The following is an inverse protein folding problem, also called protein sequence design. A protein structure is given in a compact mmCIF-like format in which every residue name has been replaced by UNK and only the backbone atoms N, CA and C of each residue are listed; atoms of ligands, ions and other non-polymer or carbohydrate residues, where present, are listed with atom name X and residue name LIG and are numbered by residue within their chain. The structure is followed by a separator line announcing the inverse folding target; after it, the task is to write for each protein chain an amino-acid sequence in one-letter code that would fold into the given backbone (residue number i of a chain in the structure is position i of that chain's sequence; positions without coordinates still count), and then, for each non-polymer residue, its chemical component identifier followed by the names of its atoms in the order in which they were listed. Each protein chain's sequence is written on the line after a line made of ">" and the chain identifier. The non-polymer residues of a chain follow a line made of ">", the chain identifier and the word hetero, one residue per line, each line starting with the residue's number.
data_IF_186962732097
#
_entry.id   IF_186962732097
#
_cell.length_a   1.000
_cell.length_b   1.000
_cell.length_c   1.000
_cell.angle_alpha   90.00
_cell.angle_beta   90.00
_cell.angle_gamma   90.00
#
_symmetry.space_group_name_H-M   'P 1'
#
loop_
_entity.id
_entity.type
_entity.pdbx_description
1 polymer ?
#
# COMPACT_ATOMS: atom_id res chain seq x y z
N UNK A 1 -1.80 28.86 3.01
CA UNK A 1 0.07 28.80 3.27
C UNK A 1 -0.04 28.31 4.62
N UNK A 2 0.81 27.24 4.92
CA UNK A 2 0.75 26.72 6.09
C UNK A 2 2.11 26.92 6.58
N UNK A 3 2.18 26.64 7.76
CA UNK A 3 3.60 27.19 8.86
C UNK A 3 5.30 26.57 8.43
N UNK A 4 5.15 25.87 6.77
CA UNK A 4 6.46 25.75 6.22
C UNK A 4 6.03 26.15 4.95
N UNK A 5 7.45 26.81 3.94
CA UNK A 5 7.58 26.61 2.78
C UNK A 5 8.53 25.95 2.17
N UNK A 6 8.54 25.29 1.03
CA UNK A 6 9.34 24.43 0.23
C UNK A 6 10.65 24.94 -0.12
N UNK A 7 11.78 24.42 0.64
CA UNK A 7 13.49 25.25 0.68
C UNK A 7 13.46 24.49 -0.72
N UNK A 8 13.80 23.45 -0.80
CA UNK A 8 14.50 22.16 -2.15
C UNK A 8 13.05 21.06 -2.56
N UNK A 9 12.96 20.84 -3.49
CA UNK A 9 12.48 20.07 -4.41
C UNK A 9 13.51 19.00 -5.49
N UNK A 10 13.75 18.13 -5.12
CA UNK A 10 14.29 16.72 -5.99
C UNK A 10 13.68 15.80 -5.78
N UNK A 11 14.37 14.96 -7.14
CA UNK A 11 13.81 13.00 -6.94
C UNK A 11 14.23 12.26 -5.68
N UNK A 12 15.29 13.29 -4.74
CA UNK A 12 15.86 12.13 -3.68
C UNK A 12 15.60 13.17 -2.39
N UNK A 13 15.08 14.04 -2.58
CA UNK A 13 14.84 15.41 -1.45
C UNK A 13 13.91 16.38 -1.22
N UNK A 14 12.65 16.48 -0.37
CA UNK A 14 11.66 17.06 -0.29
C UNK A 14 12.18 18.16 1.00
N UNK A 15 12.66 19.14 1.18
CA UNK A 15 13.10 19.90 2.50
C UNK A 15 12.15 21.22 2.73
N UNK A 16 11.79 21.06 3.76
CA UNK A 16 10.97 22.60 4.25
C UNK A 16 11.76 23.37 5.26
N UNK A 17 11.05 24.69 4.30
CA UNK A 17 11.96 25.84 6.05
C UNK A 17 10.51 26.77 6.52
N UNK A 18 10.86 26.80 7.67
CA UNK A 18 9.87 27.23 8.64
C UNK A 18 9.24 28.57 8.08
N UNK A 19 7.92 28.28 7.49
CA UNK A 19 7.33 30.03 7.18
C UNK A 19 7.34 30.73 8.64
N UNK A 20 8.17 31.55 9.17
CA UNK A 20 8.03 32.43 10.19
C UNK A 20 6.92 33.65 10.42
N UNK A 21 6.63 34.02 8.91
CA UNK A 21 5.20 34.87 8.56
C UNK A 21 4.07 33.93 8.58
N UNK A 22 3.95 32.40 8.81
CA UNK A 22 2.41 32.00 8.86
C UNK A 22 1.32 32.67 9.24
N UNK A 23 0.03 32.56 8.62
CA UNK A 23 -0.74 33.54 9.71
C UNK A 23 -1.19 33.40 10.51
N UNK A 24 -0.76 31.63 11.29
CA UNK A 24 -1.15 31.15 12.32
C UNK A 24 -0.71 31.80 13.16
N UNK A 25 0.54 32.18 13.22
CA UNK A 25 0.90 33.08 14.18
C UNK A 25 0.27 34.96 14.40
N UNK A 26 0.27 35.24 12.99
CA UNK A 26 -0.02 36.73 13.07
C UNK A 26 -1.42 36.94 13.77
N UNK A 27 -2.37 35.67 13.67
CA UNK A 27 -3.69 36.06 14.29
C UNK A 27 -3.71 35.35 15.54
N UNK A 28 -1.95 35.07 16.47
CA UNK A 28 -2.17 34.18 17.27
C UNK A 28 -3.03 32.83 17.62
N UNK A 29 -3.49 32.34 16.69
CA UNK A 29 -4.40 31.34 16.67
C UNK A 29 -3.46 29.92 17.03
N UNK A 30 -1.88 29.85 16.55
CA UNK A 30 -1.34 28.65 16.55
C UNK A 30 0.28 29.43 16.82
N UNK A 31 0.81 29.05 17.83
CA UNK A 31 2.17 29.13 18.06
C UNK A 31 3.49 28.95 16.43
N UNK A 32 4.35 29.56 16.26
CA UNK A 32 5.38 28.78 15.88
C UNK A 32 5.80 26.98 15.51
N UNK A 33 5.96 26.26 15.17
CA UNK A 33 6.35 25.02 15.13
C UNK A 33 7.82 25.24 15.97
N UNK A 34 8.44 24.64 16.47
CA UNK A 34 9.79 24.76 16.82
C UNK A 34 10.64 24.37 15.92
N UNK A 35 10.78 22.88 15.13
CA UNK A 35 11.68 22.94 14.35
C UNK A 35 11.85 24.40 13.26
N UNK A 36 13.26 24.45 13.04
CA UNK A 36 13.17 25.80 11.91
C UNK A 36 13.57 24.76 10.33
N UNK A 37 13.91 23.67 9.97
CA UNK A 37 13.99 22.75 8.70
C UNK A 37 13.36 21.72 8.66
N UNK A 38 12.44 20.82 8.23
CA UNK A 38 11.83 19.23 8.11
C UNK A 38 13.16 19.31 6.69
N UNK A 39 13.73 18.09 7.19
CA UNK A 39 14.46 17.39 5.71
C UNK A 39 13.95 16.39 4.97
N UNK A 40 13.35 15.92 4.01
CA UNK A 40 12.80 14.41 3.81
C UNK A 40 13.37 13.87 3.02
N UNK A 41 14.85 13.03 3.22
CA UNK A 41 15.46 12.17 2.01
C UNK A 41 14.85 10.98 1.84
N UNK A 42 14.78 10.60 0.42
CA UNK A 42 14.05 9.65 0.11
C UNK A 42 14.80 8.48 -0.19
N UNK A 43 14.59 7.45 0.75
CA UNK A 43 15.16 6.10 1.07
C UNK A 43 14.51 5.39 0.53
N UNK A 44 14.97 4.74 -0.52
CA UNK A 44 14.15 3.63 -1.34
C UNK A 44 14.30 2.29 -0.65
N UNK A 45 15.07 1.78 -0.01
CA UNK A 45 14.73 0.75 1.44
C UNK A 45 14.58 0.47 2.49
N UNK A 46 13.93 0.04 3.13
CA UNK A 46 13.18 -0.24 4.27
C UNK A 46 14.63 -0.13 5.71
N UNK A 47 15.27 -1.74 5.29
CA UNK A 47 16.54 -1.55 5.89
C UNK A 47 17.53 0.34 6.27
N UNK A 48 17.51 0.29 5.20
CA UNK A 48 18.65 1.43 5.36
C UNK A 48 18.19 2.88 6.44
N UNK A 49 16.44 3.04 5.79
CA UNK A 49 15.59 3.83 6.62
C UNK A 49 15.67 3.73 8.24
N UNK A 50 15.28 2.03 8.63
CA UNK A 50 15.30 1.17 10.20
C UNK A 50 17.08 2.04 10.54
N UNK A 51 17.71 1.91 10.19
CA UNK A 51 18.99 2.23 10.44
C UNK A 51 19.48 3.46 10.85
N UNK A 52 18.96 4.27 10.34
CA UNK A 52 18.77 5.79 10.02
C UNK A 52 18.07 6.22 11.45
N UNK A 53 17.20 5.85 12.00
CA UNK A 53 16.03 6.30 12.93
C UNK A 53 16.78 5.22 14.25
N UNK A 54 17.60 4.44 13.89
CA UNK A 54 18.70 3.65 15.34
C UNK A 54 19.75 4.30 15.21
N UNK A 55 20.63 5.41 14.55
CA UNK A 55 21.83 6.20 14.72
C UNK A 55 21.39 7.56 14.77
N UNK A 56 19.63 7.69 14.91
CA UNK A 56 19.19 9.05 15.43
C UNK A 56 20.00 9.44 13.47
N UNK A 57 19.71 9.38 12.73
CA UNK A 57 19.95 10.28 11.84
C UNK A 57 18.76 10.36 10.66
N UNK A 58 17.53 10.08 11.64
CA UNK A 58 16.30 10.35 11.30
C UNK A 58 15.60 10.25 12.59
N UNK A 59 15.16 11.49 12.64
CA UNK A 59 14.05 12.25 14.25
C UNK A 59 12.92 11.35 14.29
N UNK A 60 11.96 11.23 13.32
CA UNK A 60 10.40 10.37 12.91
C UNK A 60 10.30 9.31 11.99
N UNK A 61 9.84 8.31 11.98
CA UNK A 61 9.77 7.34 11.67
C UNK A 61 9.19 5.65 11.98
N UNK A 62 9.06 5.27 11.16
CA UNK A 62 8.29 3.66 11.61
C UNK A 62 8.35 2.34 11.19
N UNK A 63 8.62 1.32 12.23
CA UNK A 63 9.12 0.14 11.31
C UNK A 63 7.27 -0.58 10.60
N UNK A 64 7.10 -1.59 9.93
CA UNK A 64 6.09 -2.11 9.66
C UNK A 64 5.59 -3.01 10.40
N UNK A 65 6.74 -3.56 11.50
CA UNK A 65 6.15 -5.02 12.25
C UNK A 65 6.47 -4.54 13.60
N UNK A 66 6.15 -5.02 14.30
CA UNK A 66 6.02 -5.38 15.91
C UNK A 66 7.66 -6.02 16.15
N UNK A 67 7.73 -6.81 15.74
CA UNK A 67 9.47 -7.54 15.77
C UNK A 67 10.67 -6.23 15.32
N UNK A 68 10.24 -5.79 13.63
CA UNK A 68 10.80 -4.46 13.78
C UNK A 68 11.17 -3.14 14.80
N UNK A 69 9.90 -2.81 14.85
CA UNK A 69 10.11 -2.25 16.62
C UNK A 69 10.93 -2.76 17.44
N UNK A 70 10.52 -3.91 18.17
CA UNK A 70 11.02 -4.40 19.20
C UNK A 70 12.48 -4.68 19.03
N UNK A 71 13.30 -4.29 17.98
CA UNK A 71 14.50 -4.52 17.45
C UNK A 71 15.07 -2.77 17.48
N UNK A 72 14.26 -2.20 16.91
CA UNK A 72 14.79 -0.50 17.18
C UNK A 72 14.56 -0.28 18.52
N UNK A 73 14.15 -0.27 18.97
CA UNK A 73 13.77 0.00 20.73
C UNK A 73 15.01 -0.66 21.10
N UNK A 74 15.26 -1.95 21.28
CA UNK A 74 16.49 -2.71 22.01
C UNK A 74 17.74 -1.83 21.27
N UNK A 75 17.76 -1.20 20.10
CA UNK A 75 19.23 -0.81 19.26
C UNK A 75 19.19 0.77 19.91
N UNK A 76 18.31 1.39 19.80
CA UNK A 76 18.15 3.03 20.20
C UNK A 76 16.67 2.97 21.56
N UNK A 77 17.11 2.79 22.84
CA UNK A 77 16.29 3.16 23.86
C UNK A 77 15.28 4.47 23.85
N UNK A 78 15.97 5.66 22.91
CA UNK A 78 15.82 6.82 23.17
C UNK A 78 14.44 7.20 22.24
N UNK A 79 14.35 6.02 21.16
CA UNK A 79 13.07 6.17 20.19
C UNK A 79 11.76 5.52 21.06
N UNK A 80 10.93 6.60 21.09
CA UNK A 80 9.41 6.50 21.41
C UNK A 80 8.57 6.45 20.65
N UNK A 81 7.87 4.91 20.61
CA UNK A 81 6.89 4.64 19.80
C UNK A 81 5.80 5.11 19.98
N UNK A 82 4.80 5.56 19.46
CA UNK A 82 3.12 5.91 19.38
C UNK A 82 2.35 4.83 20.64
N UNK A 83 2.68 3.94 20.25
CA UNK A 83 2.11 2.36 21.00
C UNK A 83 2.63 1.49 21.13
N UNK A 84 1.84 0.05 21.99
CA UNK A 84 3.02 -1.30 21.80
C UNK A 84 2.30 -1.77 20.44
N UNK A 85 1.38 -1.56 19.50
CA UNK A 85 1.54 -1.96 18.39
C UNK A 85 1.58 -0.98 17.25
N UNK A 86 1.95 0.17 17.68
CA UNK A 86 2.30 1.19 16.32
C UNK A 86 0.93 2.42 16.14
N UNK A 87 1.07 2.72 15.29
CA UNK A 87 -0.26 3.63 14.80
C UNK A 87 -0.72 3.30 13.61
N UNK A 88 -1.82 2.87 13.31
CA UNK A 88 -2.71 2.49 12.31
C UNK A 88 -2.31 3.41 11.31
N UNK A 89 -1.92 2.84 10.03
CA UNK A 89 -1.42 3.58 8.57
C UNK A 89 -2.60 4.30 7.94
N UNK A 90 -2.57 4.71 7.69
CA UNK A 90 -3.77 5.71 6.61
C UNK A 90 -3.73 4.57 4.98
N UNK A 91 -2.67 4.21 5.20
CA UNK A 91 -2.58 3.52 3.44
C UNK A 91 -3.12 2.07 3.47
N UNK A 92 -4.69 2.16 3.03
CA UNK A 92 -4.45 0.75 2.49
C UNK A 92 -4.19 0.06 1.69
N UNK A 93 -3.23 -0.96 1.96
CA UNK A 93 -3.08 -1.65 0.94
C UNK A 93 -3.11 -2.46 -0.45
N UNK A 94 -3.13 -2.37 -1.25
CA UNK A 94 -4.09 -2.92 -2.63
C UNK A 94 -2.85 -3.41 -3.39
N UNK A 95 -4.03 -4.52 -4.52
CA UNK A 95 -3.06 -5.02 -5.78
C UNK A 95 -4.17 -4.21 -6.73
N UNK A 96 -3.60 -3.23 -7.73
CA UNK A 96 -4.10 -2.60 -8.02
C UNK A 96 -4.07 -3.32 -9.94
N UNK A 97 -5.18 -3.05 -10.58
CA UNK A 97 -5.17 -3.62 -11.44
C UNK A 97 -5.56 -2.51 -12.92
N UNK A 98 -4.70 -2.80 -14.14
CA UNK A 98 -4.76 -1.79 -15.25
C UNK A 98 -6.32 -2.28 -16.23
N UNK A 99 -7.57 -1.58 -15.85
CA UNK A 99 -8.63 -1.41 -16.34
C UNK A 99 -8.81 -1.72 -18.00
N UNK A 100 -7.53 -1.03 -18.71
CA UNK A 100 -7.60 -0.71 -20.37
C UNK A 100 -7.01 -2.01 -20.94
N UNK A 101 -6.29 -3.38 -19.90
CA UNK A 101 -5.56 -4.25 -20.98
C UNK A 101 -6.81 -5.30 -20.56
N UNK A 102 -6.62 -6.32 -21.49
CA UNK A 102 -6.83 -7.49 -21.10
C UNK A 102 -5.98 -8.41 -20.34
N UNK A 103 -7.05 -9.40 -19.89
CA UNK A 103 -8.27 -9.53 -19.32
C UNK A 103 -9.01 -8.82 -18.10
N UNK A 104 -7.57 -7.93 -17.54
CA UNK A 104 -8.39 -7.59 -16.20
C UNK A 104 -8.88 -6.20 -16.88
N UNK A 105 -9.46 -5.56 -18.08
CA UNK A 105 -10.25 -4.98 -18.23
C UNK A 105 -11.82 -5.55 -18.39
N UNK A 106 -11.70 -7.10 -18.33
CA UNK A 106 -13.25 -7.21 -17.57
C UNK A 106 -13.27 -7.77 -15.54
N UNK A 107 -14.23 -7.12 -15.93
CA UNK A 107 -14.62 -7.09 -13.85
C UNK A 107 -14.71 -8.69 -13.31
N UNK A 108 -15.16 -9.88 -14.28
CA UNK A 108 -15.18 -10.66 -13.61
C UNK A 108 -13.96 -11.28 -13.60
N UNK A 109 -12.78 -10.92 -14.18
CA UNK A 109 -11.07 -11.60 -13.74
C UNK A 109 -10.76 -11.08 -12.21
N UNK A 110 -11.26 -9.22 -12.68
CA UNK A 110 -10.72 -8.94 -10.95
C UNK A 110 -11.70 -9.26 -10.01
N UNK A 111 -12.88 -10.11 -10.42
CA UNK A 111 -13.41 -10.00 -8.76
C UNK A 111 -12.83 -11.79 -8.74
N UNK A 112 -12.62 -12.27 -9.42
CA UNK A 112 -11.79 -13.61 -9.43
C UNK A 112 -10.52 -13.61 -8.85
N UNK A 113 -9.62 -12.70 -8.96
CA UNK A 113 -8.11 -12.64 -8.30
C UNK A 113 -8.94 -11.90 -6.86
N UNK A 114 -9.31 -11.13 -6.73
CA UNK A 114 -10.05 -10.55 -5.62
C UNK A 114 -10.92 -11.91 -4.41
N UNK A 115 -11.25 -12.82 -4.88
CA UNK A 115 -11.27 -14.01 -4.03
C UNK A 115 -10.20 -15.33 -3.92
N UNK A 116 -9.32 -14.59 -4.47
CA UNK A 116 -7.84 -15.41 -4.12
C UNK A 116 -7.19 -15.05 -3.22
N UNK A 117 -7.47 -13.38 -2.64
CA UNK A 117 -6.88 -12.53 -1.63
C UNK A 117 -6.83 -13.20 -0.40
N UNK A 118 -6.23 -13.84 0.30
CA UNK A 118 -6.55 -14.05 1.46
C UNK A 118 -6.00 -12.76 2.38
N UNK A 119 -6.71 -11.79 2.33
CA UNK A 119 -6.21 -10.65 3.14
C UNK A 119 -5.50 -10.66 4.80
N UNK A 120 -5.95 -11.70 5.64
CA UNK A 120 -5.93 -12.04 6.51
C UNK A 120 -4.50 -13.00 6.87
N UNK A 121 -4.33 -13.50 6.00
CA UNK A 121 -3.06 -14.27 5.88
C UNK A 121 -2.02 -13.49 5.79
N UNK A 122 -2.31 -12.27 4.69
CA UNK A 122 -0.79 -11.41 4.56
C UNK A 122 -1.05 -10.30 5.70
N UNK A 123 -1.60 -10.08 6.90
CA UNK A 123 -1.80 -9.47 8.02
C UNK A 123 -0.98 -10.47 9.18
N UNK A 124 -1.31 -11.64 9.28
CA UNK A 124 -0.79 -12.87 9.96
C UNK A 124 0.38 -12.85 9.98
N UNK A 125 0.81 -12.76 8.31
CA UNK A 125 2.23 -13.31 7.88
C UNK A 125 2.98 -11.89 7.68
N UNK A 126 2.77 -11.13 6.70
CA UNK A 126 3.56 -9.56 6.49
C UNK A 126 3.50 -8.39 7.82
N UNK A 127 2.57 -8.68 8.33
CA UNK A 127 2.60 -7.50 9.08
C UNK A 127 2.55 -8.09 11.22
N UNK A 128 2.73 -9.35 10.94
CA UNK A 128 2.34 -10.45 12.26
C UNK A 128 1.45 -10.33 13.20
N UNK A 129 0.25 -10.31 12.56
CA UNK A 129 -0.98 -10.08 12.94
C UNK A 129 -1.27 -8.75 13.73
N UNK A 130 -0.56 -7.39 12.96
CA UNK A 130 -0.78 -6.44 13.49
C UNK A 130 -1.62 -5.80 12.48
N UNK A 131 -2.72 -4.70 12.44
CA UNK A 131 -3.50 -4.09 12.11
C UNK A 131 -4.55 -5.02 11.22
N UNK A 132 -5.29 -4.63 10.18
CA UNK A 132 -6.66 -4.88 10.15
C UNK A 132 -6.68 -5.23 8.55
N UNK A 133 -7.67 -5.77 7.59
CA UNK A 133 -7.97 -6.36 6.65
C UNK A 133 -8.69 -5.18 5.96
N UNK A 134 -8.41 -4.53 4.84
CA UNK A 134 -8.72 -3.90 4.46
C UNK A 134 -10.52 -4.17 2.76
N UNK A 135 -11.30 -3.68 2.86
CA UNK A 135 -12.59 -4.36 1.97
C UNK A 135 -12.62 -2.95 1.33
N UNK A 136 -12.05 -1.46 1.49
CA UNK A 136 -12.20 -0.32 1.76
C UNK A 136 -11.08 0.41 0.67
N UNK A 137 -11.51 1.56 -0.24
CA UNK A 137 -10.91 2.13 -0.51
C UNK A 137 -9.72 3.07 0.57
N UNK A 138 -11.29 3.38 2.09
CA UNK A 138 -10.49 4.53 2.56
C UNK A 138 -10.54 3.28 4.19
N UNK A 139 -9.02 4.21 4.69
CA UNK A 139 -8.46 3.39 6.06
C UNK A 139 -9.52 3.74 6.77
N UNK A 140 -9.83 2.37 7.79
CA UNK A 140 -11.01 2.58 8.70
C UNK A 140 -10.49 3.60 10.42
N UNK A 141 -10.84 4.40 9.53
CA UNK A 141 -11.07 5.70 10.67
C UNK A 141 -12.42 6.14 10.91
N UNK A 142 -12.38 6.55 12.50
CA UNK A 142 -14.22 7.37 12.71
C UNK A 142 -14.22 8.14 11.81
N UNK A 143 -13.69 8.98 11.19
CA UNK A 143 -14.13 10.22 10.30
C UNK A 143 -14.34 9.32 8.96
N UNK A 144 -14.30 8.45 8.43
CA UNK A 144 -14.22 7.24 7.23
C UNK A 144 -15.84 6.74 7.40
N UNK A 145 -15.56 6.45 8.77
CA UNK A 145 -17.01 5.67 8.76
C UNK A 145 -18.16 5.33 7.98
N UNK A 146 -18.54 6.55 8.19
CA UNK A 146 -20.25 7.07 7.14
C UNK A 146 -19.71 6.38 5.75
N UNK A 147 -18.64 6.71 5.11
CA UNK A 147 -18.19 6.64 3.68
C UNK A 147 -18.36 5.12 3.56
N UNK A 148 -18.17 4.19 4.67
CA UNK A 148 -17.86 2.84 5.15
C UNK A 148 -19.19 1.93 5.35
N UNK A 149 -19.98 2.72 6.05
CA UNK A 149 -21.30 2.58 6.32
C UNK A 149 -22.19 2.67 5.28
N UNK A 150 -21.48 3.64 4.52
CA UNK A 150 -22.93 3.92 3.15
C UNK A 150 -22.20 2.92 2.01
N UNK A 151 -21.34 2.86 1.99
CA UNK A 151 -20.61 1.11 1.10
C UNK A 151 -20.95 -0.27 1.08
N UNK A 152 -21.56 -0.26 2.23
CA UNK A 152 -21.37 -1.54 2.40
C UNK A 152 -22.54 -2.69 2.05
N UNK A 153 -23.85 -2.16 1.89
CA UNK A 153 -24.22 -2.97 0.71
C UNK A 153 -23.80 -3.21 -0.34
N UNK A 154 -23.12 -2.23 -0.83
CA UNK A 154 -22.67 -2.74 -2.34
C UNK A 154 -21.41 -3.54 -1.74
N UNK A 155 -20.39 -3.35 -1.14
CA UNK A 155 -19.62 -3.70 -0.73
C UNK A 155 -19.87 -5.60 -0.21
N UNK A 156 -20.81 -6.17 0.34
CA UNK A 156 -21.46 -7.01 0.70
C UNK A 156 -22.00 -8.03 -0.72
N UNK A 157 -22.87 -7.06 -1.41
CA UNK A 157 -23.79 -7.67 -2.45
C UNK A 157 -22.34 -7.97 -3.53
N UNK A 158 -21.53 -7.53 -3.53
CA UNK A 158 -20.70 -7.46 -4.36
C UNK A 158 -19.24 -8.42 -4.07
N UNK A 159 -19.13 -9.34 -2.95
CA UNK A 159 -18.58 -10.38 -2.11
C UNK A 159 -17.10 -9.42 -1.97
N UNK A 160 -16.73 -8.25 -1.86
CA UNK A 160 -15.35 -7.41 -2.15
C UNK A 160 -15.21 -7.98 -0.75
N UNK A 161 -13.66 -8.29 -0.51
CA UNK A 161 -12.72 -8.71 0.70
C UNK A 161 -13.26 -9.95 1.13
N UNK A 162 -14.12 -10.90 0.77
CA UNK A 162 -13.97 -12.35 0.85
C UNK A 162 -13.32 -13.15 -0.10
N UNK A 163 -12.67 -14.13 0.80
CA UNK A 163 -11.59 -15.24 0.49
C UNK A 163 -12.14 -16.34 -0.31
N UNK A 164 -12.15 -16.70 -1.19
CA UNK A 164 -13.45 -18.10 -1.39
C UNK A 164 -12.27 -18.79 -2.61
N UNK A 165 -11.55 -19.83 -2.55
CA UNK A 165 -10.66 -20.26 -3.60
C UNK A 165 -11.70 -21.12 -4.76
N UNK A 166 -12.13 -20.80 -4.82
CA UNK A 166 -13.84 -22.03 -5.37
C UNK A 166 -14.15 -20.98 -6.03
N UNK A 167 -14.66 -19.84 -5.56
CA UNK A 167 -15.48 -18.87 -6.84
C UNK A 167 -14.25 -18.12 -7.46
N UNK A 168 -13.58 -18.35 -6.86
CA UNK A 168 -12.10 -17.88 -7.63
C UNK A 168 -12.25 -18.66 -8.93
N UNK A 169 -11.72 -19.56 -8.99
CA UNK A 169 -11.71 -20.82 -10.12
C UNK A 169 -12.49 -20.90 -10.71
N UNK A 170 -14.00 -20.67 -10.40
CA UNK A 170 -15.25 -20.79 -10.84
C UNK A 170 -15.37 -19.38 -12.29
N UNK A 171 -15.09 -18.35 -11.49
CA UNK A 171 -15.14 -17.16 -11.91
C UNK A 171 -13.82 -17.20 -13.32
N UNK A 172 -12.95 -17.35 -13.12
CA UNK A 172 -11.62 -17.77 -14.36
C UNK A 172 -11.87 -18.50 -15.63
N UNK A 173 -12.70 -20.28 -14.67
CA UNK A 173 -13.60 -21.13 -15.99
C UNK A 173 -14.46 -20.57 -16.90
N UNK A 174 -15.47 -19.64 -16.43
CA UNK A 174 -16.53 -18.80 -16.79
C UNK A 174 -15.72 -18.03 -17.56
N UNK A 175 -14.74 -17.59 -17.63
CA UNK A 175 -14.28 -17.06 -19.11
C UNK A 175 -13.67 -17.89 -20.21
N UNK A 176 -13.57 -19.09 -19.80
CA UNK A 176 -13.35 -19.73 -21.42
C UNK A 176 -11.68 -20.34 -20.26
N UNK A 177 -10.77 -20.04 -19.41
CA UNK A 177 -9.37 -20.88 -19.29
C UNK A 177 -9.87 -21.90 -18.38
N UNK A 178 -8.87 -22.53 -18.68
CA UNK A 178 -8.99 -24.40 -18.83
C UNK A 178 -7.77 -24.07 -17.77
N UNK A 179 -7.54 -25.37 -16.80
CA UNK A 179 -6.17 -25.29 -15.70
C UNK A 179 -5.82 -26.07 -16.55
N UNK A 180 -4.50 -26.03 -17.11
CA UNK A 180 -3.81 -27.25 -17.87
C UNK A 180 -2.69 -27.58 -16.59
N UNK A 181 -3.24 -29.03 -16.41
CA UNK A 181 -2.30 -29.69 -15.64
C UNK A 181 -0.85 -30.18 -15.39
N UNK A 182 -0.13 -29.63 -16.94
CA UNK A 182 1.36 -29.90 -16.78
C UNK A 182 1.94 -28.40 -16.99
N UNK A 183 1.53 -27.32 -16.11
CA UNK A 183 1.98 -26.90 -15.81
C UNK A 183 1.39 -26.10 -15.07
N UNK A 184 0.19 -26.11 -14.31
CA UNK A 184 -0.55 -25.65 -13.07
C UNK A 184 -0.87 -24.38 -13.35
N UNK A 185 -1.31 -23.64 -14.65
CA UNK A 185 -1.51 -22.89 -15.06
C UNK A 185 -2.73 -22.75 -15.75
N UNK A 186 -3.57 -21.62 -15.70
CA UNK A 186 -4.74 -21.32 -16.59
C UNK A 186 -3.72 -20.78 -17.82
N UNK A 187 -4.89 -21.38 -19.02
CA UNK A 187 -5.02 -21.01 -20.54
C UNK A 187 -5.91 -20.69 -20.96
N UNK A 188 -6.04 -19.53 -21.72
CA UNK A 188 -7.03 -18.98 -22.53
C UNK A 188 -7.75 -19.63 -23.49
N UNK A 189 -9.13 -19.26 -24.12
CA UNK A 189 -9.30 -19.45 -25.53
C UNK A 189 -8.42 -19.24 -26.66
N UNK A 190 -7.34 -18.09 -26.83
CA UNK A 190 -6.57 -17.94 -27.25
C UNK A 190 -5.29 -18.73 -27.63
N UNK A 191 -5.07 -19.87 -26.23
CA UNK A 191 -4.10 -20.50 -25.67
C UNK A 191 -2.90 -19.83 -25.50
N UNK A 192 -3.29 -18.55 -24.68
CA UNK A 192 -2.23 -18.39 -24.04
C UNK A 192 -2.35 -18.29 -22.11
N UNK A 193 -1.26 -18.21 -22.01
CA UNK A 193 -1.24 -18.71 -20.23
C UNK A 193 -1.99 -17.31 -19.82
N UNK A 194 -2.65 -17.24 -18.92
CA UNK A 194 -3.52 -16.54 -17.80
C UNK A 194 -1.90 -16.06 -16.70
N UNK A 195 -1.60 -14.91 -17.17
CA UNK A 195 -0.28 -14.02 -16.89
C UNK A 195 -0.35 -13.04 -16.44
N UNK A 196 0.35 -12.42 -15.11
CA UNK A 196 0.49 -11.24 -14.69
C UNK A 196 1.55 -10.76 -14.39
N UNK A 197 1.74 -9.18 -14.98
CA UNK A 197 3.32 -8.94 -14.13
C UNK A 197 2.83 -8.02 -13.25
N UNK A 198 3.29 -7.68 -11.91
CA UNK A 198 3.30 -6.82 -10.61
C UNK A 198 4.18 -6.03 -10.46
N UNK A 199 4.08 -5.08 -10.45
CA UNK A 199 5.15 -3.96 -9.93
C UNK A 199 5.10 -3.37 -9.14
N UNK A 200 6.12 -3.12 -8.07
CA UNK A 200 5.94 -2.82 -6.86
C UNK A 200 7.65 -2.03 -6.66
N UNK A 201 7.56 -0.85 -5.72
CA UNK A 201 8.80 -0.47 -4.84
C UNK A 201 9.03 -1.17 -4.03
N UNK A 202 10.56 -1.26 -3.50
CA UNK A 202 11.29 -2.10 -3.33
C UNK A 202 10.87 -2.36 -1.45
N UNK A 203 10.00 -1.13 -1.03
CA UNK A 203 9.59 -1.37 0.03
C UNK A 203 8.07 -1.90 0.35
N UNK A 204 7.57 -2.27 -0.61
CA UNK A 204 6.22 -3.09 -0.92
C UNK A 204 6.53 -4.47 -1.07
N UNK A 205 7.56 -4.85 -1.22
CA UNK A 205 8.06 -6.50 -1.69
C UNK A 205 7.56 -7.49 -0.60
N UNK A 206 7.28 -7.46 0.82
CA UNK A 206 6.51 -8.28 1.38
C UNK A 206 5.18 -8.47 1.11
N UNK A 207 4.19 -7.80 0.63
CA UNK A 207 2.60 -7.55 0.37
C UNK A 207 2.89 -7.97 -1.09
N UNK A 208 3.73 -7.54 -1.80
CA UNK A 208 3.59 -7.83 -3.22
C UNK A 208 4.38 -9.16 -3.51
N UNK A 209 5.18 -9.76 -2.87
CA UNK A 209 5.03 -11.58 -2.65
C UNK A 209 4.31 -12.13 -2.01
N UNK A 210 3.53 -11.46 -1.18
CA UNK A 210 2.10 -12.74 -0.83
C UNK A 210 1.37 -12.63 -1.66
N UNK A 211 0.62 -11.57 -2.41
CA UNK A 211 -0.41 -11.34 -3.26
C UNK A 211 0.31 -12.46 -4.60
N UNK A 212 1.49 -12.40 -5.19
CA UNK A 212 2.16 -13.27 -6.47
C UNK A 212 1.84 -14.56 -5.91
N UNK A 213 1.83 -15.04 -4.32
CA UNK A 213 2.35 -16.67 -4.23
C UNK A 213 0.85 -16.76 -3.98
N UNK A 214 -0.03 -15.85 -3.17
CA UNK A 214 -1.48 -16.62 -3.36
C UNK A 214 -2.47 -16.56 -5.34
N UNK A 215 -1.76 -15.52 -5.89
CA UNK A 215 -2.27 -15.65 -7.06
C UNK A 215 -1.54 -16.67 -7.72
N UNK A 216 -0.60 -17.20 -7.62
CA UNK A 216 0.00 -18.39 -8.49
C UNK A 216 -0.19 -19.81 -7.61
N UNK A 217 -1.07 -19.87 -6.67
CA UNK A 217 -1.65 -20.65 -5.77
C UNK A 217 -3.17 -21.34 -6.68
N UNK A 218 -3.54 -20.17 -7.62
CA UNK A 218 -4.59 -20.40 -8.18
C UNK A 218 -4.63 -20.57 -9.22
N UNK A 219 -3.31 -20.45 -9.76
CA UNK A 219 -3.20 -20.81 -11.22
C UNK A 219 -2.85 -19.80 -12.25
N UNK A 220 -2.80 -19.07 -11.63
CA UNK A 220 -2.61 -17.32 -12.50
C UNK A 220 -0.88 -17.02 -12.42
N UNK A 221 0.09 -17.32 -13.76
CA UNK A 221 1.17 -16.99 -14.06
C UNK A 221 1.41 -15.43 -13.44
N UNK A 222 1.61 -15.55 -12.23
CA UNK A 222 1.91 -14.13 -11.75
C UNK A 222 3.27 -13.81 -11.16
N UNK A 223 3.68 -12.88 -11.88
CA UNK A 223 5.08 -12.30 -11.87
C UNK A 223 5.78 -10.51 -10.96
N UNK A 224 6.54 -10.99 -10.08
CA UNK A 224 6.86 -9.82 -9.18
C UNK A 224 8.04 -8.74 -10.32
N UNK A 225 8.20 -7.54 -10.65
CA UNK A 225 8.94 -6.67 -10.62
C UNK A 225 8.94 -5.92 -9.69
N UNK A 226 10.33 -5.66 -8.93
CA UNK A 226 10.65 -4.58 -8.12
C UNK A 226 11.30 -3.62 -8.96
N UNK A 227 10.82 -2.44 -8.70
CA UNK A 227 11.40 -1.24 -9.57
C UNK A 227 11.75 -0.06 -8.91
N UNK A 228 12.34 0.87 -9.22
CA UNK A 228 13.04 2.12 -8.21
C UNK A 228 11.67 2.80 -8.16
N UNK A 229 11.31 3.54 -7.36
CA UNK A 229 10.57 5.23 -7.27
C UNK A 229 9.82 5.98 -8.47
N UNK A 230 10.36 6.61 -8.67
CA UNK A 230 10.54 7.27 -9.84
C UNK A 230 10.04 6.36 -11.19
N UNK A 231 10.49 4.87 -11.10
CA UNK A 231 10.46 4.27 -12.58
C UNK A 231 8.37 3.96 -11.93
N UNK A 232 8.53 3.43 -10.97
CA UNK A 232 7.31 2.62 -10.10
C UNK A 232 6.30 4.07 -10.61
N UNK A 233 6.24 5.50 -10.17
CA UNK A 233 5.11 6.32 -9.87
C UNK A 233 5.29 7.09 -12.12
N UNK A 234 6.00 7.11 -12.71
CA UNK A 234 5.77 7.11 -14.17
C UNK A 234 5.23 5.87 -14.49
N UNK A 235 5.35 4.58 -14.26
CA UNK A 235 5.00 3.65 -14.86
C UNK A 235 3.60 3.65 -14.41
N UNK A 236 3.02 3.81 -12.89
CA UNK A 236 1.94 3.79 -12.57
C UNK A 236 0.79 5.02 -12.92
N UNK A 237 1.29 5.68 -12.57
CA UNK A 237 1.01 7.59 -13.46
C UNK A 237 0.49 7.49 -14.97
N UNK A 238 0.82 7.14 -15.56
CA UNK A 238 0.95 6.62 -16.90
C UNK A 238 -0.24 5.88 -17.30
N UNK A 239 -0.63 4.85 -16.27
CA UNK A 239 -1.42 3.81 -17.01
C UNK A 239 -0.09 2.91 -17.79
N UNK A 240 0.89 2.37 -17.56
CA UNK A 240 1.93 1.40 -18.29
C UNK A 240 2.24 0.53 -17.42
N UNK A 241 1.33 -0.62 -17.21
CA UNK A 241 1.61 -1.15 -16.16
C UNK A 241 0.46 -2.20 -16.72
N UNK A 242 0.33 -3.34 -16.12
CA UNK A 242 -0.48 -4.56 -15.72
C UNK A 242 -1.30 -4.79 -14.25
N UNK A 243 -0.44 -4.74 -13.58
CA UNK A 243 -0.86 -4.89 -12.03
C UNK A 243 0.41 -3.73 -11.14
N UNK A 244 -0.08 -3.47 -10.33
CA UNK A 244 0.95 -3.26 -9.00
C UNK A 244 0.08 -3.28 -7.53
N UNK A 245 1.37 -3.55 -6.74
CA UNK A 245 1.07 -3.28 -5.49
C UNK A 245 1.29 -1.71 -5.28
N UNK A 246 0.12 -1.48 -4.10
CA UNK A 246 0.75 0.14 -4.08
C UNK A 246 -0.67 0.38 -2.73
N UNK A 247 -0.66 1.85 -2.25
CA UNK A 247 -1.22 2.73 -1.46
C UNK A 247 -2.10 3.32 -1.74
N UNK A 248 -2.81 3.91 -2.73
CA UNK A 248 -2.78 4.93 -3.39
C UNK A 248 -4.44 5.35 -2.67
N UNK A 249 -4.37 4.75 -2.35
CA UNK A 249 -6.08 5.03 -0.82
C UNK A 249 -5.20 5.91 0.36
N UNK A 250 -3.98 6.19 0.52
CA UNK A 250 -3.07 6.74 1.80
C UNK A 250 -4.06 8.52 1.74
N UNK A 251 -4.57 9.06 0.81
CA UNK A 251 -4.89 10.37 0.89
C UNK A 251 -6.40 10.97 1.16
N UNK A 252 -6.87 9.59 1.63
CA UNK A 252 -8.69 9.88 1.76
C UNK A 252 -8.78 10.07 3.19
N UNK A 253 -7.68 10.52 4.08
CA UNK A 253 -7.64 11.02 5.40
C UNK A 253 -7.04 12.36 5.28
N UNK A 254 -7.55 13.57 5.65
CA UNK A 254 -7.11 14.63 5.44
C UNK A 254 -6.29 14.72 6.56
N UNK A 255 -5.17 14.72 6.88
CA UNK A 255 -4.36 14.55 8.04
C UNK A 255 -4.53 16.45 8.99
N UNK A 256 -4.97 15.97 10.37
CA UNK A 256 -5.59 16.74 11.51
C UNK A 256 -5.08 18.43 11.14
N UNK A 257 -4.03 18.85 10.59
CA UNK A 257 -3.50 19.72 10.22
C UNK A 257 -4.08 20.50 8.42
N UNK A 258 -4.77 20.09 7.82
CA UNK A 258 -5.29 20.70 6.64
C UNK A 258 -6.84 20.78 7.43
N UNK A 259 -7.17 22.10 7.92
CA UNK A 259 -8.67 22.76 8.02
C UNK A 259 -8.15 23.66 6.81
#
# INVERSE_FOLDING_TARGET
>A
MGPYVVDTFASTEFDYKRNDNWWGVRTGAFPLPAPLEIRRPWVGDDGTRLQMLASNDSDVDGPQTPSQLNALVAQNPNLKPYGPQGWVDPCPRMLTLNTTIAPWDNKVMRHALSYAMDRQQIVNVVNEGVGATSNFIFPTYKAMQPYIDGGQEVLTTAGVGEFNLDKAHQLIESQGYKLDSGSSHYVGPDGTTLSVDIVAPPFMEPWARMAVQQLQTVGVDANLRLIEWGIFRDQTGRGQFQAATDWDGCGSVVEPWLL
#
